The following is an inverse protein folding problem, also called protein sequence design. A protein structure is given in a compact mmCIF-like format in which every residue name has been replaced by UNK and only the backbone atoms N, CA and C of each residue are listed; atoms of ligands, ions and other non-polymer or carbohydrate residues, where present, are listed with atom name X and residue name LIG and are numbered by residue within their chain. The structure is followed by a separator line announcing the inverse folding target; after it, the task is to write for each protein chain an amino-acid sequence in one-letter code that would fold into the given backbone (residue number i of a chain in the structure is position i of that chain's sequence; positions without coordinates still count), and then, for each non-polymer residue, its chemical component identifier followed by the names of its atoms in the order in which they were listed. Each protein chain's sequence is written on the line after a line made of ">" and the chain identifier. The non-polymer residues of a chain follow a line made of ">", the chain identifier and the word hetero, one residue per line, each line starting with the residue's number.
data_IF_375542066900
#
_entry.id   IF_375542066900
#
_cell.length_a   1.000
_cell.length_b   1.000
_cell.length_c   1.000
_cell.angle_alpha   90.00
_cell.angle_beta   90.00
_cell.angle_gamma   90.00
#
_symmetry.space_group_name_H-M   'P 1'
#
loop_
_entity.id
_entity.type
_entity.pdbx_description
1 polymer ?
#
# COMPACT_ATOMS: atom_id res chain seq x y z
N UNK A 1 11.93 31.87 -13.83
CA UNK A 1 11.67 32.17 -15.17
C UNK A 1 11.48 31.46 -16.43
N UNK A 2 10.25 31.79 -16.52
CA UNK A 2 9.51 31.43 -17.93
C UNK A 2 10.63 31.68 -19.23
N UNK A 3 11.09 30.08 -19.75
CA UNK A 3 11.72 30.71 -21.08
C UNK A 3 11.40 31.47 -22.14
N UNK A 4 12.19 32.18 -22.74
CA UNK A 4 11.51 32.99 -24.00
C UNK A 4 10.70 32.04 -25.25
N UNK A 5 11.47 31.12 -25.08
CA UNK A 5 10.71 30.13 -26.33
C UNK A 5 9.68 29.26 -25.45
N UNK A 6 9.40 29.10 -24.79
CA UNK A 6 8.30 28.83 -24.00
C UNK A 6 6.85 29.73 -24.09
N UNK A 7 7.25 31.24 -23.83
CA UNK A 7 6.48 32.24 -24.24
C UNK A 7 6.21 32.63 -25.59
N UNK A 8 7.08 31.90 -26.71
CA UNK A 8 6.84 32.29 -28.06
C UNK A 8 6.16 31.25 -28.20
N UNK A 9 5.87 29.79 -27.87
CA UNK A 9 5.24 28.32 -28.30
C UNK A 9 3.93 28.34 -27.41
N UNK A 10 3.77 29.23 -26.53
CA UNK A 10 2.54 29.65 -26.05
C UNK A 10 1.65 30.74 -26.64
N UNK A 11 1.63 31.62 -27.16
CA UNK A 11 1.44 32.32 -28.48
C UNK A 11 0.99 31.42 -29.25
N UNK A 12 2.11 31.26 -30.13
CA UNK A 12 2.00 30.45 -31.32
C UNK A 12 0.52 29.20 -30.88
N UNK A 13 0.45 28.44 -29.83
CA UNK A 13 -0.69 27.62 -29.70
C UNK A 13 -1.63 27.92 -29.08
N UNK A 14 -1.87 29.16 -28.07
CA UNK A 14 -3.31 29.99 -28.37
C UNK A 14 -3.67 30.37 -29.63
N UNK A 15 -3.00 31.13 -30.40
CA UNK A 15 -3.33 31.31 -31.86
C UNK A 15 -4.32 29.97 -33.06
N UNK A 16 -3.42 29.16 -32.46
CA UNK A 16 -3.98 27.99 -33.48
C UNK A 16 -5.54 27.54 -32.35
N UNK A 17 -5.62 27.39 -31.01
CA UNK A 17 -6.27 26.75 -30.48
C UNK A 17 -7.80 28.09 -30.39
N UNK A 18 -7.35 29.49 -30.75
CA UNK A 18 -8.60 30.25 -30.71
C UNK A 18 -9.30 29.82 -32.50
N UNK A 19 -8.71 29.26 -33.30
CA UNK A 19 -9.29 28.62 -34.76
C UNK A 19 -9.67 27.43 -35.00
N UNK A 20 -10.00 27.04 -33.47
CA UNK A 20 -10.48 25.90 -33.15
C UNK A 20 -10.05 24.73 -32.86
N UNK A 21 -8.82 24.42 -33.23
CA UNK A 21 -8.19 23.44 -33.65
C UNK A 21 -7.99 22.52 -31.84
N UNK A 22 -8.46 21.11 -31.83
CA UNK A 22 -8.94 20.52 -30.87
C UNK A 22 -7.45 20.15 -29.84
N UNK A 23 -6.36 19.95 -31.10
CA UNK A 23 -5.00 19.76 -30.49
C UNK A 23 -4.24 20.62 -30.06
N UNK A 24 -4.77 21.67 -30.39
CA UNK A 24 -3.94 23.37 -30.09
C UNK A 24 -4.49 23.37 -28.36
N UNK A 25 -5.87 23.24 -28.40
CA UNK A 25 -6.49 23.13 -27.62
C UNK A 25 -6.33 22.56 -26.38
N UNK A 26 -6.20 21.66 -26.61
CA UNK A 26 -5.89 20.32 -25.43
C UNK A 26 -3.89 20.95 -25.12
N UNK A 27 -3.28 21.27 -26.00
CA UNK A 27 -2.07 21.60 -25.79
C UNK A 27 -1.90 22.76 -24.52
N UNK A 28 -2.93 23.85 -25.26
CA UNK A 28 -2.93 25.20 -24.62
C UNK A 28 -3.54 24.84 -23.35
N UNK A 29 -4.27 24.04 -23.09
CA UNK A 29 -4.79 23.69 -21.59
C UNK A 29 -3.69 22.77 -20.60
N UNK A 30 -3.03 22.36 -21.19
CA UNK A 30 -1.93 21.72 -20.47
C UNK A 30 -0.87 22.90 -20.20
N UNK A 31 -0.36 23.75 -20.95
CA UNK A 31 0.31 25.08 -20.79
C UNK A 31 -0.43 25.51 -19.25
N UNK A 32 -1.25 25.92 -19.13
CA UNK A 32 -1.85 26.42 -18.23
C UNK A 32 -1.82 25.60 -16.91
N UNK A 33 -2.20 24.22 -16.99
CA UNK A 33 -2.27 23.64 -16.17
C UNK A 33 -0.63 23.15 -15.74
N UNK A 34 0.12 23.15 -16.55
CA UNK A 34 1.97 23.08 -15.96
C UNK A 34 2.18 24.34 -15.30
N UNK A 35 1.73 25.43 -16.03
CA UNK A 35 2.61 26.61 -16.16
C UNK A 35 3.72 27.38 -17.17
N UNK A 36 3.29 26.42 -18.08
CA UNK A 36 4.35 26.38 -18.95
C UNK A 36 4.05 27.67 -20.21
N UNK A 37 5.34 28.80 -20.03
CA UNK A 37 4.72 29.73 -20.82
C UNK A 37 3.83 30.89 -20.76
N UNK A 38 3.02 30.45 -19.37
CA UNK A 38 1.82 31.14 -19.29
C UNK A 38 2.06 30.81 -17.71
N UNK A 39 1.44 31.59 -17.20
CA UNK A 39 1.17 31.52 -15.12
C UNK A 39 0.10 30.55 -14.95
N UNK A 40 0.33 29.40 -14.23
CA UNK A 40 -0.39 28.44 -13.87
C UNK A 40 -1.47 29.17 -13.43
N UNK A 41 -2.70 28.11 -14.24
CA UNK A 41 -4.39 28.69 -14.13
C UNK A 41 -4.96 27.50 -14.10
N UNK A 42 -5.79 26.80 -13.53
CA UNK A 42 -6.43 25.17 -13.18
C UNK A 42 -7.79 25.94 -14.19
N UNK A 43 -8.29 26.82 -13.63
CA UNK A 43 -9.55 26.98 -14.37
C UNK A 43 -9.73 27.40 -15.97
N UNK A 44 -8.40 28.26 -16.47
CA UNK A 44 -8.13 28.37 -17.99
C UNK A 44 -7.91 26.97 -17.97
N UNK A 45 -7.14 26.10 -17.68
CA UNK A 45 -6.80 24.93 -18.47
C UNK A 45 -8.05 24.13 -18.74
N UNK A 46 -8.62 23.86 -17.77
CA UNK A 46 -10.35 23.43 -17.80
C UNK A 46 -10.92 24.24 -18.60
N UNK A 47 -10.99 24.94 -18.97
CA UNK A 47 -11.96 25.64 -20.45
C UNK A 47 -11.34 25.27 -22.02
N UNK A 48 -9.77 25.31 -21.59
CA UNK A 48 -9.41 24.46 -23.12
C UNK A 48 -9.65 23.13 -23.05
N UNK A 49 -9.12 22.46 -21.64
CA UNK A 49 -9.65 20.77 -21.87
C UNK A 49 -11.01 20.63 -22.42
N UNK A 50 -12.07 21.40 -21.81
CA UNK A 50 -13.44 21.30 -22.34
C UNK A 50 -13.57 21.66 -23.94
N UNK A 51 -12.80 22.70 -24.36
CA UNK A 51 -13.80 23.08 -25.65
C UNK A 51 -12.83 22.02 -26.88
N UNK A 52 -11.79 21.21 -25.89
CA UNK A 52 -11.08 20.17 -27.45
C UNK A 52 -12.27 18.63 -26.46
N UNK A 53 -12.02 18.76 -25.45
CA UNK A 53 -13.15 17.20 -24.83
C UNK A 53 -14.42 17.66 -25.90
N UNK A 54 -14.72 18.37 -25.84
CA UNK A 54 -16.50 18.82 -26.84
C UNK A 54 -16.25 18.42 -28.38
N UNK A 55 -15.56 18.68 -28.44
CA UNK A 55 -14.82 18.17 -30.17
C UNK A 55 -14.38 16.72 -30.05
N UNK A 56 -14.43 15.80 -29.07
CA UNK A 56 -13.64 14.56 -29.13
C UNK A 56 -13.41 14.28 -28.92
N UNK A 57 -11.95 15.11 -28.37
CA UNK A 57 -10.35 14.54 -28.14
C UNK A 57 -10.43 14.50 -26.65
N UNK A 58 -9.70 12.65 -27.27
CA UNK A 58 -10.00 11.70 -25.78
C UNK A 58 -9.31 12.19 -24.56
N UNK A 59 -8.36 12.22 -24.71
CA UNK A 59 -6.77 13.03 -23.95
C UNK A 59 -7.36 14.28 -22.75
N UNK A 60 -8.24 14.87 -24.02
CA UNK A 60 -8.89 15.93 -23.39
C UNK A 60 -9.99 15.61 -22.12
N UNK A 61 -10.73 15.09 -23.19
CA UNK A 61 -11.80 14.40 -21.99
C UNK A 61 -11.35 13.79 -20.71
N UNK A 62 -10.40 13.14 -21.09
CA UNK A 62 -9.58 12.20 -19.75
C UNK A 62 -9.15 13.31 -18.50
N UNK A 63 -8.22 13.90 -18.84
CA UNK A 63 -8.45 15.23 -18.08
C UNK A 63 -9.27 16.18 -17.83
N UNK A 64 -9.96 16.44 -18.48
CA UNK A 64 -11.34 17.42 -17.47
C UNK A 64 -12.05 16.15 -16.25
N UNK A 65 -11.95 14.92 -17.00
CA UNK A 65 -12.60 14.16 -15.90
C UNK A 65 -11.96 13.92 -14.66
N UNK A 66 -10.18 14.32 -14.80
CA UNK A 66 -9.72 14.26 -13.65
C UNK A 66 -9.21 15.43 -12.84
N UNK A 67 -9.82 16.50 -13.56
CA UNK A 67 -9.83 17.86 -12.82
C UNK A 67 -11.22 17.84 -12.18
N UNK A 68 -12.82 17.35 -12.75
CA UNK A 68 -13.72 17.04 -11.82
C UNK A 68 -13.62 16.78 -10.74
N UNK A 69 -12.53 15.08 -11.33
CA UNK A 69 -12.51 13.96 -9.97
C UNK A 69 -11.93 14.77 -8.91
N UNK A 70 -11.09 15.80 -9.04
CA UNK A 70 -9.79 16.26 -8.08
C UNK A 70 -10.85 17.51 -7.75
N UNK A 71 -11.26 18.43 -8.21
CA UNK A 71 -11.82 19.57 -7.78
C UNK A 71 -10.97 20.62 -7.91
N UNK A 72 -9.82 20.74 -8.97
CA UNK A 72 -8.90 21.80 -9.71
C UNK A 72 -9.55 22.74 -11.12
N UNK A 73 -9.65 23.54 -10.95
CA UNK A 73 -10.42 24.46 -11.84
C UNK A 73 -11.87 24.29 -11.91
N UNK A 74 -12.22 23.49 -11.50
CA UNK A 74 -14.07 23.76 -11.94
C UNK A 74 -14.28 22.94 -10.04
N UNK A 75 -15.31 23.28 -9.58
CA UNK A 75 -16.24 22.37 -8.63
C UNK A 75 -16.11 21.15 -8.37
N UNK A 76 -15.52 20.27 -7.74
CA UNK A 76 -15.66 18.94 -7.78
C UNK A 76 -17.21 18.51 -7.78
N UNK A 77 -16.94 17.25 -8.83
CA UNK A 77 -18.47 16.79 -9.52
C UNK A 77 -17.98 15.70 -9.68
N UNK A 78 -17.44 14.31 -9.46
CA UNK A 78 -17.65 13.16 -9.42
C UNK A 78 -18.25 12.41 -10.60
N UNK A 79 -20.39 12.92 -10.69
CA UNK A 79 -20.71 12.57 -11.70
C UNK A 79 -20.48 13.26 -13.13
N UNK A 80 -19.65 14.42 -12.79
CA UNK A 80 -18.97 15.15 -14.74
C UNK A 80 -17.85 13.92 -14.57
N UNK A 81 -17.43 13.95 -13.55
CA UNK A 81 -15.98 13.11 -13.97
C UNK A 81 -16.03 11.80 -14.80
N UNK A 82 -17.44 10.76 -14.38
CA UNK A 82 -17.73 10.03 -14.75
C UNK A 82 -18.21 9.87 -16.60
N UNK A 83 -19.00 11.18 -16.81
CA UNK A 83 -19.51 11.21 -17.91
C UNK A 83 -17.98 11.75 -19.03
N UNK A 84 -17.20 12.33 -18.51
CA UNK A 84 -15.96 12.70 -19.13
C UNK A 84 -15.05 11.30 -19.71
N UNK A 85 -14.79 10.63 -18.55
CA UNK A 85 -14.06 9.51 -18.42
C UNK A 85 -15.00 8.64 -19.42
N UNK A 86 -15.97 8.21 -19.36
CA UNK A 86 -17.01 6.74 -20.10
C UNK A 86 -16.74 7.63 -21.73
N UNK A 87 -16.70 9.08 -21.80
CA UNK A 87 -16.81 9.18 -24.02
C UNK A 87 -15.24 9.34 -23.94
N UNK A 88 -14.13 9.42 -23.17
CA UNK A 88 -12.69 8.75 -23.52
C UNK A 88 -12.35 7.24 -23.67
N UNK A 89 -13.32 6.85 -22.73
CA UNK A 89 -13.17 5.08 -22.32
C UNK A 89 -13.79 4.46 -23.61
N UNK A 90 -14.68 5.14 -24.32
CA UNK A 90 -15.58 4.52 -25.46
C UNK A 90 -14.45 4.50 -26.57
N UNK A 91 -14.12 5.20 -26.66
CA UNK A 91 -13.39 5.93 -27.78
C UNK A 91 -11.77 4.87 -27.74
N UNK A 92 -11.75 4.06 -26.70
CA UNK A 92 -10.83 3.20 -26.80
C UNK A 92 -9.25 4.02 -25.56
N UNK A 93 -9.53 5.02 -24.86
CA UNK A 93 -8.34 5.75 -24.34
C UNK A 93 -8.31 5.10 -22.93
N UNK A 94 -7.12 4.05 -23.48
CA UNK A 94 -6.43 3.28 -22.29
C UNK A 94 -7.04 3.67 -20.42
N UNK A 95 -6.23 5.08 -20.69
CA UNK A 95 -6.07 5.64 -19.19
C UNK A 95 -7.54 6.27 -18.28
N UNK A 96 -8.63 6.51 -19.26
CA UNK A 96 -9.71 6.54 -19.33
C UNK A 96 -10.41 5.49 -18.78
N UNK A 97 -10.65 4.16 -19.29
CA UNK A 97 -10.78 2.76 -19.19
C UNK A 97 -10.59 2.43 -17.56
N UNK A 98 -9.31 3.07 -17.34
CA UNK A 98 -8.73 2.24 -15.73
C UNK A 98 -9.42 3.94 -14.78
N UNK A 99 -9.61 5.01 -14.87
CA UNK A 99 -9.90 5.58 -14.24
C UNK A 99 -11.57 5.80 -14.11
N UNK A 100 -12.40 5.31 -15.54
CA UNK A 100 -13.64 4.74 -15.16
C UNK A 100 -14.58 3.69 -14.37
N UNK A 101 -13.47 2.30 -14.38
CA UNK A 101 -12.87 1.01 -13.77
C UNK A 101 -13.22 1.46 -12.02
N UNK A 102 -11.99 2.04 -11.52
CA UNK A 102 -11.84 3.17 -10.50
C UNK A 102 -12.75 3.42 -9.45
N UNK A 103 -13.54 4.14 -10.84
CA UNK A 103 -15.28 4.91 -10.49
C UNK A 103 -16.29 3.67 -10.07
N UNK A 104 -15.85 2.74 -10.53
CA UNK A 104 -17.35 1.80 -10.47
C UNK A 104 -16.50 0.64 -9.54
N UNK A 105 -15.32 0.53 -9.17
CA UNK A 105 -15.01 0.04 -8.10
C UNK A 105 -15.10 0.77 -6.60
N UNK A 106 -15.13 1.95 -6.67
CA UNK A 106 -15.47 3.05 -5.21
C UNK A 106 -16.36 3.14 -5.52
N UNK A 107 -17.54 3.12 -6.37
CA UNK A 107 -19.19 3.85 -6.41
C UNK A 107 -18.85 5.58 -6.57
N UNK A 108 -18.15 6.01 -6.91
CA UNK A 108 -17.87 7.49 -6.89
C UNK A 108 -17.99 7.80 -8.32
N UNK A 109 -19.20 8.89 -8.35
CA UNK A 109 -20.42 8.85 -9.61
C UNK A 109 -21.08 8.59 -10.12
N UNK A 110 -20.92 6.83 -9.81
CA UNK A 110 -21.77 6.10 -10.64
C UNK A 110 -22.37 4.98 -9.11
N UNK A 111 -22.96 4.16 -9.03
CA UNK A 111 -23.39 3.19 -8.50
C UNK A 111 -22.02 2.13 -8.53
N UNK A 112 -21.71 1.63 -7.12
CA UNK A 112 -20.50 0.53 -7.09
C UNK A 112 -21.21 -0.79 -7.81
N UNK A 113 -20.19 -1.18 -8.49
CA UNK A 113 -20.18 -2.26 -9.80
C UNK A 113 -18.95 -2.86 -10.06
N UNK A 114 -18.27 -4.11 -9.37
CA UNK A 114 -17.49 -5.05 -9.97
C UNK A 114 -17.21 -5.16 -10.98
N UNK A 115 -18.76 -6.00 -11.22
CA UNK A 115 -18.61 -6.67 -12.58
C UNK A 115 -18.35 -5.38 -13.82
N UNK A 116 -18.95 -3.97 -13.81
CA UNK A 116 -18.61 -3.31 -14.43
C UNK A 116 -16.86 -2.69 -14.23
N UNK A 117 -16.32 -2.43 -13.26
CA UNK A 117 -15.27 -2.50 -12.90
C UNK A 117 -14.49 -3.14 -13.59
N UNK A 118 -14.29 -4.95 -13.07
CA UNK A 118 -13.45 -5.67 -14.38
C UNK A 118 -13.39 -5.87 -15.57
N UNK A 119 -14.76 -5.30 -16.35
CA UNK A 119 -14.68 -4.79 -17.77
C UNK A 119 -13.81 -3.94 -18.32
N UNK A 120 -13.88 -2.50 -17.81
CA UNK A 120 -13.18 -1.91 -17.91
C UNK A 120 -11.84 -1.71 -17.85
N UNK A 121 -11.51 -2.30 -16.51
CA UNK A 121 -10.21 -2.47 -16.37
C UNK A 121 -9.63 -3.58 -17.17
N UNK A 122 -10.17 -4.66 -17.44
CA UNK A 122 -9.89 -5.32 -18.72
C UNK A 122 -9.36 -5.28 -20.00
N UNK A 123 -10.07 -3.67 -20.29
CA UNK A 123 -9.85 -2.99 -21.47
C UNK A 123 -8.73 -2.85 -21.09
N UNK A 124 -8.25 -1.43 -20.77
CA UNK A 124 -6.97 -0.88 -20.14
C UNK A 124 -6.00 -1.95 -19.73
N UNK A 125 -5.84 -2.71 -19.33
CA UNK A 125 -5.20 -3.57 -18.82
C UNK A 125 -4.83 -4.20 -20.38
N UNK A 126 -5.76 -4.84 -21.19
CA UNK A 126 -5.43 -5.65 -22.18
C UNK A 126 -3.93 -4.22 -23.63
N UNK A 127 -4.78 -2.97 -22.99
CA UNK A 127 -3.29 -2.27 -23.92
C UNK A 127 -2.52 -1.95 -23.19
N UNK A 128 -2.33 -2.31 -21.73
CA UNK A 128 -0.70 -2.31 -21.62
C UNK A 128 -0.89 -1.20 -20.19
N UNK A 129 -1.69 -0.57 -19.64
CA UNK A 129 -2.05 -0.54 -18.25
C UNK A 129 -1.15 -0.94 -17.03
N UNK A 130 -0.49 -0.85 -16.59
CA UNK A 130 0.17 -1.10 -15.36
C UNK A 130 -0.97 -1.88 -14.68
N UNK A 131 -1.21 -0.69 -13.31
CA UNK A 131 -2.55 -0.03 -12.94
C UNK A 131 -3.99 -0.92 -12.55
N UNK A 132 -4.18 -0.99 -14.53
CA UNK A 132 -5.05 -1.68 -14.81
C UNK A 132 -4.71 -3.49 -14.37
N UNK A 133 -3.88 -3.58 -15.14
CA UNK A 133 -3.39 -5.39 -15.06
C UNK A 133 -3.43 -5.79 -13.38
N UNK A 134 -2.99 -4.99 -12.71
CA UNK A 134 -2.94 -4.89 -11.00
C UNK A 134 -4.14 -5.40 -10.61
N UNK A 135 -5.09 -3.97 -10.98
CA UNK A 135 -6.20 -4.11 -10.25
C UNK A 135 -7.09 -5.14 -11.24
N UNK A 136 -7.15 -5.84 -12.38
CA UNK A 136 -7.66 -6.81 -12.48
C UNK A 136 -7.05 -8.30 -12.10
N UNK A 137 -6.15 -7.86 -11.61
CA UNK A 137 -5.38 -8.86 -11.43
C UNK A 137 -6.18 -9.54 -9.60
N UNK A 138 -6.07 -8.64 -9.24
CA UNK A 138 -6.63 -8.28 -7.49
C UNK A 138 -8.08 -8.85 -7.53
N UNK A 139 -8.99 -8.50 -8.68
CA UNK A 139 -10.22 -8.94 -8.81
C UNK A 139 -10.03 -10.38 -9.16
N UNK A 140 -9.48 -11.12 -10.00
CA UNK A 140 -9.54 -12.33 -9.93
C UNK A 140 -9.11 -13.03 -8.78
N UNK A 141 -8.15 -12.70 -7.99
CA UNK A 141 -7.70 -12.97 -6.89
C UNK A 141 -8.97 -13.40 -6.01
N UNK A 142 -9.34 -12.09 -5.74
CA UNK A 142 -10.59 -11.70 -4.40
C UNK A 142 -12.10 -12.52 -4.94
N UNK A 143 -12.16 -12.89 -6.38
CA UNK A 143 -13.27 -13.01 -7.13
C UNK A 143 -14.19 -12.17 -6.87
N UNK A 144 -13.52 -10.54 -7.16
CA UNK A 144 -15.03 -9.32 -6.94
C UNK A 144 -15.16 -9.06 -8.39
N UNK A 145 -16.39 -9.55 -8.78
CA UNK A 145 -17.13 -8.52 -9.92
C UNK A 145 -16.89 -9.89 -11.09
N UNK A 146 -16.24 -10.86 -10.55
CA UNK A 146 -15.78 -12.15 -11.45
C UNK A 146 -15.41 -13.15 -10.44
N UNK A 147 -15.66 -14.48 -11.18
CA UNK A 147 -15.38 -15.54 -10.33
C UNK A 147 -13.90 -15.81 -9.73
N UNK A 148 -13.68 -15.81 -8.35
CA UNK A 148 -12.39 -16.20 -7.86
C UNK A 148 -10.86 -17.25 -9.05
N UNK A 149 -10.34 -16.95 -9.43
CA UNK A 149 -9.44 -17.55 -10.58
C UNK A 149 -7.68 -16.86 -10.46
N UNK A 150 -7.34 -17.53 -9.58
CA UNK A 150 -5.81 -17.60 -8.70
C UNK A 150 -4.82 -17.72 -10.04
N UNK A 151 -4.82 -18.83 -11.51
CA UNK A 151 -4.23 -18.68 -12.12
C UNK A 151 -4.51 -17.64 -13.25
N UNK A 152 -5.85 -16.63 -13.59
CA UNK A 152 -5.73 -15.60 -14.02
C UNK A 152 -5.44 -14.30 -13.24
N UNK A 153 -5.04 -14.36 -12.19
CA UNK A 153 -4.98 -13.46 -11.30
C UNK A 153 -3.28 -13.14 -11.66
N UNK A 154 -2.48 -14.45 -11.77
CA UNK A 154 -1.11 -14.38 -11.66
C UNK A 154 -0.79 -13.78 -12.99
N UNK A 155 -1.05 -14.41 -14.07
CA UNK A 155 -1.30 -13.92 -15.45
C UNK A 155 -1.00 -12.22 -15.75
N UNK A 156 -2.16 -11.54 -15.03
CA UNK A 156 -2.09 -10.05 -14.62
C UNK A 156 -0.91 -9.38 -13.98
N UNK A 157 -0.99 -10.37 -12.66
CA UNK A 157 0.39 -9.50 -11.84
C UNK A 157 1.24 -9.86 -12.38
N UNK A 158 1.83 -10.78 -13.28
CA UNK A 158 3.07 -11.13 -13.85
C UNK A 158 3.23 -9.98 -15.07
N UNK A 159 2.17 -9.66 -15.44
CA UNK A 159 2.42 -8.17 -16.42
C UNK A 159 2.63 -7.03 -15.76
N UNK A 160 1.90 -6.87 -15.01
CA UNK A 160 1.90 -5.61 -14.01
C UNK A 160 3.71 -5.55 -13.46
N UNK A 161 4.10 -6.54 -12.77
CA UNK A 161 5.37 -7.00 -12.07
C UNK A 161 6.42 -6.25 -13.37
N UNK A 162 6.65 -7.41 -14.46
CA UNK A 162 7.11 -7.09 -15.84
C UNK A 162 7.57 -5.78 -16.02
N UNK A 163 6.72 -4.86 -15.56
CA UNK A 163 6.67 -3.53 -16.03
C UNK A 163 7.03 -2.53 -14.91
N UNK A 164 7.57 -2.72 -13.60
CA UNK A 164 7.79 -2.57 -12.50
C UNK A 164 7.06 -2.28 -11.43
N UNK A 165 5.83 -2.78 -11.22
CA UNK A 165 4.76 -2.01 -9.99
C UNK A 165 5.17 -3.20 -9.09
N UNK A 166 5.62 -2.30 -7.62
CA UNK A 166 6.39 -3.32 -6.73
C UNK A 166 5.24 -4.42 -5.84
N UNK A 167 3.73 -3.48 -6.01
CA UNK A 167 2.57 -4.19 -5.48
C UNK A 167 2.33 -5.53 -6.25
N UNK A 168 2.46 -5.60 -7.67
CA UNK A 168 2.39 -6.40 -8.02
C UNK A 168 3.43 -7.72 -8.25
N UNK A 169 4.79 -7.05 -7.91
CA UNK A 169 5.93 -8.28 -7.97
C UNK A 169 5.58 -8.70 -6.36
N UNK A 170 5.23 -8.04 -5.63
CA UNK A 170 5.17 -8.84 -4.39
C UNK A 170 3.99 -9.80 -4.27
N UNK A 171 2.77 -9.57 -5.01
CA UNK A 171 2.13 -10.42 -4.68
C UNK A 171 2.03 -11.73 -5.47
N UNK A 172 2.75 -11.33 -6.70
CA UNK A 172 3.43 -12.49 -7.52
C UNK A 172 4.20 -13.62 -6.70
N UNK A 173 5.13 -12.60 -5.66
CA UNK A 173 6.00 -13.31 -5.39
C UNK A 173 5.40 -14.44 -3.66
N UNK A 174 4.04 -13.65 -3.64
CA UNK A 174 3.60 -14.41 -2.54
C UNK A 174 2.28 -15.53 -3.51
N UNK A 175 2.26 -15.33 -4.26
CA UNK A 175 2.00 -16.49 -5.46
C UNK A 175 2.35 -17.75 -5.70
N UNK A 176 3.84 -17.52 -5.73
CA UNK A 176 4.91 -18.79 -5.93
C UNK A 176 5.28 -18.98 -4.65
N UNK A 177 5.14 -18.20 -3.75
CA UNK A 177 5.88 -18.87 -2.29
C UNK A 177 4.41 -19.61 -1.39
N UNK A 178 2.90 -19.81 -2.09
CA UNK A 178 2.35 -20.45 -1.36
C UNK A 178 1.58 -21.54 -2.61
N UNK A 179 1.85 -21.53 -3.70
CA UNK A 179 1.56 -22.15 -4.94
C UNK A 179 0.13 -21.80 -5.10
N UNK A 180 -0.11 -20.25 -5.00
CA UNK A 180 -1.71 -20.37 -5.74
C UNK A 180 -1.30 -19.74 -7.06
N UNK A 181 -2.13 -20.47 -7.96
CA UNK A 181 -2.29 -20.00 -9.32
C UNK A 181 -1.19 -20.78 -10.05
N UNK A 182 -0.36 -20.75 -9.52
CA UNK A 182 1.59 -21.02 -10.17
C UNK A 182 1.67 -22.07 -8.82
N UNK A 183 2.86 -22.87 -9.77
CA UNK A 183 3.48 -23.79 -8.70
C UNK A 183 4.23 -23.65 -7.76
N UNK A 184 4.14 -23.85 -6.80
CA UNK A 184 5.07 -23.35 -5.76
C UNK A 184 6.54 -23.79 -6.08
N UNK A 185 7.22 -22.11 -5.77
CA UNK A 185 8.76 -22.19 -6.08
C UNK A 185 9.03 -21.10 -5.16
N UNK A 186 9.92 -21.28 -4.09
CA UNK A 186 10.22 -20.64 -3.32
C UNK A 186 11.48 -19.33 -4.34
N UNK A 187 12.34 -20.09 -4.81
CA UNK A 187 13.49 -19.47 -5.00
C UNK A 187 12.85 -18.32 -6.62
N UNK A 188 11.38 -18.53 -7.13
CA UNK A 188 10.79 -17.55 -7.98
C UNK A 188 10.27 -16.39 -7.02
N UNK A 189 9.69 -17.13 -5.85
CA UNK A 189 9.26 -15.64 -4.50
C UNK A 189 10.68 -14.90 -4.47
N UNK A 190 11.62 -15.47 -4.08
CA UNK A 190 12.77 -14.38 -3.51
C UNK A 190 12.77 -13.59 -4.55
N UNK A 191 12.81 -14.10 -5.80
CA UNK A 191 13.27 -13.49 -6.99
C UNK A 191 12.61 -11.50 -7.07
N UNK A 192 11.11 -12.21 -6.93
CA UNK A 192 9.88 -11.16 -7.21
C UNK A 192 10.13 -10.48 -6.09
N UNK A 193 10.25 -11.08 -4.57
CA UNK A 193 10.16 -10.01 -3.40
C UNK A 193 11.28 -9.20 -3.22
N UNK A 194 12.28 -9.77 -3.62
CA UNK A 194 13.68 -8.95 -4.30
C UNK A 194 13.59 -7.90 -5.15
N UNK A 195 13.34 -7.91 -6.01
CA UNK A 195 12.91 -6.96 -7.06
C UNK A 195 11.92 -5.80 -6.44
N UNK A 196 10.72 -5.71 -5.72
CA UNK A 196 10.35 -5.33 -4.97
C UNK A 196 10.85 -4.53 -3.50
N UNK A 197 11.51 -4.93 -2.84
CA UNK A 197 12.06 -4.92 -1.82
C UNK A 197 13.40 -4.03 -2.24
N UNK A 198 13.91 -4.09 -3.29
CA UNK A 198 15.09 -2.85 -3.77
C UNK A 198 14.19 -1.67 -4.43
N UNK A 199 13.11 -1.56 -4.66
CA UNK A 199 12.59 -0.78 -4.79
C UNK A 199 11.72 -0.03 -3.87
N UNK A 200 12.01 -0.26 -2.17
CA UNK A 200 11.53 0.43 -1.14
C UNK A 200 10.29 -0.16 -0.72
N UNK A 201 9.53 -1.21 -1.34
CA UNK A 201 8.16 -1.34 -1.12
C UNK A 201 8.67 -2.44 0.49
N UNK A 202 7.93 -1.86 0.93
CA UNK A 202 8.06 -2.47 3.07
C UNK A 202 7.34 -4.08 2.88
N UNK A 203 6.10 -4.30 2.28
CA UNK A 203 5.83 -5.98 2.30
C UNK A 203 6.86 -6.96 2.11
N UNK A 204 7.32 -6.35 0.68
CA UNK A 204 8.80 -7.08 0.54
C UNK A 204 9.86 -7.12 1.02
N UNK A 205 9.94 -6.30 1.81
CA UNK A 205 11.48 -6.23 2.83
C UNK A 205 11.18 -7.13 3.54
N UNK A 206 9.96 -6.81 4.36
CA UNK A 206 9.24 -8.03 5.71
C UNK A 206 9.45 -8.95 5.07
N UNK A 207 9.06 -9.84 3.63
CA UNK A 207 8.44 -11.07 3.34
C UNK A 207 9.90 -11.89 2.95
N UNK A 208 10.97 -10.63 2.34
CA UNK A 208 12.40 -11.34 2.16
C UNK A 208 13.13 -11.22 3.14
N UNK A 209 12.82 -10.75 4.44
CA UNK A 209 13.12 -10.93 5.72
C UNK A 209 13.05 -12.36 6.17
N UNK A 210 12.00 -12.74 6.24
CA UNK A 210 11.30 -13.88 6.62
C UNK A 210 12.10 -14.70 6.30
N UNK A 211 12.23 -15.03 4.69
CA UNK A 211 12.72 -16.17 3.59
C UNK A 211 14.86 -16.25 4.16
N UNK A 212 15.02 -15.39 3.99
CA UNK A 212 15.84 -15.12 4.66
C UNK A 212 16.17 -15.61 6.52
N UNK A 213 15.47 -15.22 7.20
CA UNK A 213 15.58 -16.21 8.53
C UNK A 213 14.97 -17.90 8.94
N UNK A 214 14.13 -17.62 7.57
CA UNK A 214 14.17 -19.28 7.63
C UNK A 214 14.86 -20.30 6.94
N UNK A 215 15.47 -19.79 5.49
CA UNK A 215 16.16 -20.54 4.30
C UNK A 215 15.40 -21.06 3.61
N UNK A 216 14.47 -20.31 3.47
CA UNK A 216 13.10 -20.62 2.00
C UNK A 216 13.84 -19.83 0.79
N UNK A 217 14.26 -20.50 0.00
CA UNK A 217 14.15 -20.18 -1.52
C UNK A 217 15.89 -19.27 -1.27
N UNK A 218 16.54 -19.06 -0.28
CA UNK A 218 17.65 -18.42 -0.11
C UNK A 218 18.60 -19.15 1.00
N UNK A 219 19.79 -19.39 1.16
CA UNK A 219 19.93 -20.22 1.79
C UNK A 219 20.13 -19.29 3.46
N UNK A 220 19.64 -19.97 4.25
CA UNK A 220 19.60 -19.16 5.85
C UNK A 220 20.77 -18.19 5.99
N UNK A 221 20.29 -16.88 6.79
CA UNK A 221 21.29 -15.68 6.97
C UNK A 221 20.68 -14.82 7.82
N UNK A 222 20.92 -14.82 8.94
CA UNK A 222 20.26 -13.91 10.00
C UNK A 222 20.82 -12.51 9.95
N UNK A 223 21.57 -12.32 9.35
CA UNK A 223 22.23 -10.80 8.84
C UNK A 223 21.41 -9.88 7.88
N UNK A 224 21.25 -10.94 6.97
CA UNK A 224 20.61 -10.35 5.77
C UNK A 224 19.45 -10.35 6.41
N UNK A 225 18.40 -11.09 7.09
CA UNK A 225 17.26 -11.07 7.65
C UNK A 225 16.90 -9.72 8.52
N UNK A 226 18.23 -9.71 8.83
CA UNK A 226 17.62 -8.28 10.34
C UNK A 226 17.88 -6.82 9.11
N UNK A 227 19.02 -6.51 7.93
CA UNK A 227 19.06 -5.76 7.43
C UNK A 227 17.10 -5.76 6.37
N UNK A 228 16.86 -6.64 6.03
CA UNK A 228 15.69 -6.16 5.61
C UNK A 228 14.56 -6.19 6.68
N UNK A 229 14.39 -7.22 7.76
CA UNK A 229 13.30 -6.36 8.60
C UNK A 229 13.59 -5.22 8.99
N UNK A 230 14.97 -4.27 9.12
CA UNK A 230 15.26 -3.02 9.32
C UNK A 230 14.24 -2.34 8.59
N UNK A 231 14.93 -2.21 7.53
CA UNK A 231 14.26 -1.22 6.59
C UNK A 231 12.53 -1.57 6.48
N UNK A 232 11.91 -2.54 6.69
CA UNK A 232 10.48 -2.51 6.68
C UNK A 232 9.85 -2.21 8.28
N UNK A 233 11.06 -2.35 8.83
CA UNK A 233 10.27 -1.83 10.50
C UNK A 233 10.79 0.06 10.12
N UNK A 234 11.40 0.33 9.92
CA UNK A 234 11.53 1.85 9.97
C UNK A 234 10.31 2.24 9.17
N UNK A 235 9.96 1.72 8.01
CA UNK A 235 8.78 2.21 7.40
C UNK A 235 7.84 1.58 8.23
N UNK A 236 7.32 1.10 9.47
CA UNK A 236 6.09 1.03 10.34
C UNK A 236 5.60 -0.48 9.79
N UNK A 237 6.36 -1.23 9.46
CA UNK A 237 5.31 -2.42 9.36
C UNK A 237 6.18 -2.92 10.61
N UNK A 238 5.07 -3.28 11.75
CA UNK A 238 4.50 -3.84 12.73
C UNK A 238 5.54 -5.08 13.00
N UNK A 239 5.13 -6.04 11.85
CA UNK A 239 5.47 -7.42 12.44
C UNK A 239 7.44 -7.66 12.38
N UNK A 240 7.57 -6.61 11.03
CA UNK A 240 9.25 -6.58 10.69
C UNK A 240 9.80 -5.61 11.89
N UNK A 241 9.14 -4.71 12.54
CA UNK A 241 9.88 -4.28 14.05
C UNK A 241 9.79 -5.12 14.99
N UNK A 242 8.35 -6.35 15.44
CA UNK A 242 8.70 -6.86 16.42
C UNK A 242 9.52 -8.08 16.02
N UNK A 243 9.73 -8.68 14.96
CA UNK A 243 11.00 -9.83 14.31
C UNK A 243 12.05 -8.94 14.67
N UNK A 244 12.52 -7.47 14.26
CA UNK A 244 13.87 -7.09 14.27
C UNK A 244 13.97 -7.32 16.11
N UNK A 245 13.10 -6.81 17.13
CA UNK A 245 13.42 -6.89 18.75
C UNK A 245 13.71 -8.13 18.41
N UNK A 246 13.02 -9.19 18.79
CA UNK A 246 13.16 -10.65 18.69
C UNK A 246 14.55 -11.05 18.42
N UNK A 247 15.11 -10.19 17.56
CA UNK A 247 16.62 -10.16 16.54
C UNK A 247 17.59 -9.99 17.51
N UNK A 248 17.19 -8.25 17.85
CA UNK A 248 18.07 -7.98 19.04
C UNK A 248 18.61 -8.73 20.68
N UNK A 249 17.01 -8.71 20.98
CA UNK A 249 17.24 -9.55 22.35
C UNK A 249 17.38 -10.76 22.39
N UNK A 250 17.76 -11.37 20.99
CA UNK A 250 18.44 -13.23 21.17
C UNK A 250 19.96 -12.87 20.29
N UNK A 251 20.66 -11.65 20.01
CA UNK A 251 22.09 -12.08 19.57
C UNK A 251 21.65 -12.52 17.74
N UNK A 252 20.62 -12.46 16.86
CA UNK A 252 20.66 -13.45 16.08
C UNK A 252 21.02 -12.44 14.83
N UNK A 253 21.99 -12.43 14.02
CA UNK A 253 22.52 -11.44 12.62
C UNK A 253 23.24 -10.50 13.42
N UNK A 254 23.13 -10.20 14.45
CA UNK A 254 23.05 -8.51 15.15
C UNK A 254 23.83 -9.01 16.67
N UNK A 255 24.39 -8.46 16.81
CA UNK A 255 25.06 -8.07 18.58
C UNK A 255 23.68 -8.28 19.40
N UNK A 256 23.34 -9.08 20.37
CA UNK A 256 22.68 -8.86 21.70
C UNK A 256 22.87 -7.62 21.80
N UNK A 257 21.82 -6.27 21.85
CA UNK A 257 21.62 -5.79 22.81
C UNK A 257 19.53 -5.24 23.08
N UNK A 258 19.48 -5.38 24.65
CA UNK A 258 18.34 -5.32 24.90
C UNK A 258 17.91 -4.09 24.81
N UNK A 259 18.66 -2.47 24.72
CA UNK A 259 17.60 -1.36 24.44
C UNK A 259 17.31 -1.14 23.19
N UNK A 260 17.88 -1.66 21.97
CA UNK A 260 17.48 -1.76 20.56
C UNK A 260 15.90 -2.69 20.44
N UNK A 261 16.32 -3.81 21.44
CA UNK A 261 14.84 -5.16 21.17
C UNK A 261 13.54 -4.20 22.37
N UNK A 262 13.82 -3.30 23.37
CA UNK A 262 12.62 -2.42 24.40
C UNK A 262 12.19 -1.20 23.09
N UNK A 263 13.34 -0.92 22.31
CA UNK A 263 12.61 0.30 21.24
C UNK A 263 11.83 -0.14 20.09
N UNK A 264 11.99 -1.37 19.60
CA UNK A 264 11.74 -2.18 18.44
C UNK A 264 10.21 -2.59 19.00
N UNK A 265 10.16 -3.51 19.84
CA UNK A 265 9.15 -4.01 20.54
C UNK A 265 8.01 -2.69 21.26
N UNK A 266 8.67 -1.52 21.62
CA UNK A 266 7.48 -0.57 22.04
C UNK A 266 6.99 0.29 20.95
N UNK A 267 7.79 0.35 19.68
CA UNK A 267 7.19 0.44 18.52
C UNK A 267 5.85 -0.57 17.92
N UNK A 268 6.34 -1.68 17.86
CA UNK A 268 5.40 -2.77 17.26
C UNK A 268 3.96 -2.52 18.51
N UNK A 269 4.28 -2.59 19.81
CA UNK A 269 3.35 -2.58 20.63
C UNK A 269 2.49 -1.37 20.82
N UNK A 270 3.12 -0.36 20.04
CA UNK A 270 2.41 1.27 20.15
C UNK A 270 1.05 0.94 19.12
N UNK A 271 1.16 0.17 18.27
CA UNK A 271 0.50 -0.42 16.88
C UNK A 271 -0.25 -1.63 16.87
N UNK A 272 0.00 -1.97 18.40
CA UNK A 272 -1.31 -2.89 18.76
C UNK A 272 -0.93 -4.40 18.40
N UNK A 273 0.80 -4.64 18.17
CA UNK A 273 1.01 -6.12 18.10
C UNK A 273 1.12 -6.93 19.35
N UNK A 274 0.14 -7.94 19.72
CA UNK A 274 -0.01 -8.57 20.96
C UNK A 274 1.33 -9.04 21.54
N UNK A 275 2.05 -10.07 20.84
CA UNK A 275 3.16 -10.26 21.28
C UNK A 275 4.12 -9.29 21.45
N UNK A 276 4.61 -8.50 20.85
CA UNK A 276 5.13 -6.85 21.41
C UNK A 276 4.57 -6.75 22.16
N UNK A 277 3.52 -6.39 22.72
CA UNK A 277 3.33 -6.11 23.96
C UNK A 277 3.55 -7.08 24.92
N UNK A 278 3.48 -8.02 24.94
CA UNK A 278 3.89 -8.90 25.78
C UNK A 278 5.33 -8.75 26.20
N UNK A 279 5.90 -9.16 24.99
CA UNK A 279 7.48 -8.92 25.50
C UNK A 279 7.94 -7.39 25.86
N UNK A 280 7.21 -6.85 25.52
CA UNK A 280 7.49 -4.98 26.08
C UNK A 280 7.09 -5.24 27.89
N UNK A 281 6.54 -6.06 28.43
CA UNK A 281 5.80 -6.38 29.86
C UNK A 281 6.75 -6.68 30.44
N UNK A 282 6.96 -8.06 29.57
CA UNK A 282 8.46 -9.09 30.82
C UNK A 282 9.58 -7.99 30.45
N UNK A 283 10.12 -7.22 29.57
CA UNK A 283 10.77 -6.57 29.77
C UNK A 283 11.22 -5.29 31.28
N UNK A 284 9.69 -4.92 31.70
CA UNK A 284 9.45 -3.90 32.24
C UNK A 284 9.83 -4.68 33.46
N UNK A 285 8.59 -5.96 33.54
CA UNK A 285 8.87 -6.89 34.78
C UNK A 285 10.36 -7.54 35.22
N UNK A 286 11.03 -7.41 34.38
CA UNK A 286 12.41 -8.46 34.81
C UNK A 286 13.45 -6.81 34.79
N UNK A 287 12.95 -5.63 33.93
CA UNK A 287 14.45 -4.57 34.47
C UNK A 287 15.58 -4.49 33.41
N UNK A 288 14.80 -5.20 31.70
CA UNK A 288 15.70 -5.53 30.81
C UNK A 288 16.10 -4.56 30.12
N UNK A 289 17.06 -3.54 29.94
CA UNK A 289 17.20 -2.49 29.31
C UNK A 289 16.23 -1.44 29.96
N UNK A 290 15.44 -1.35 30.73
CA UNK A 290 14.46 -0.54 31.51
C UNK A 290 13.96 -0.40 32.70
N UNK A 291 14.22 1.27 33.49
CA UNK A 291 13.73 0.68 34.71
C UNK A 291 12.78 -0.60 35.43
N UNK A 292 12.87 -1.36 35.79
CA UNK A 292 11.94 -2.54 36.60
C UNK A 292 10.62 -1.59 37.05
N UNK A 293 9.54 -1.84 36.73
CA UNK A 293 8.27 -0.92 36.51
C UNK A 293 6.93 -1.98 36.61
N UNK A 294 6.58 -2.69 37.77
CA UNK A 294 5.71 -3.50 37.28
C UNK A 294 4.27 -3.02 37.01
N UNK A 295 3.90 -1.70 36.84
CA UNK A 295 2.91 -1.18 36.66
C UNK A 295 2.61 -0.96 35.39
N UNK A 296 3.85 -0.85 34.88
CA UNK A 296 3.82 -0.45 32.81
C UNK A 296 3.74 -2.01 32.69
N UNK A 297 4.65 -2.63 33.60
CA UNK A 297 4.36 -4.42 33.25
C UNK A 297 3.11 -5.05 32.90
N UNK A 298 2.23 -4.58 34.06
CA UNK A 298 0.90 -5.04 34.16
C UNK A 298 -0.05 -4.32 32.53
N UNK A 299 0.07 -3.01 32.87
CA UNK A 299 -0.12 -2.14 31.17
C UNK A 299 -0.09 -2.54 30.11
N UNK A 300 1.06 -3.17 29.92
CA UNK A 300 1.23 -3.74 28.56
C UNK A 300 1.03 -4.99 28.50
N UNK A 301 0.39 -6.19 29.99
CA UNK A 301 0.31 -7.14 29.72
C UNK A 301 -1.09 -7.58 29.35
N UNK A 302 -2.38 -6.31 30.16
CA UNK A 302 -3.27 -6.00 30.10
C UNK A 302 -3.76 -6.00 28.01
N UNK A 303 -3.18 -4.97 27.88
CA UNK A 303 -3.21 -4.87 26.01
C UNK A 303 -3.15 -5.59 25.50
N UNK A 304 -2.26 -6.84 25.76
CA UNK A 304 -1.74 -8.29 24.93
C UNK A 304 -2.87 -9.07 25.61
N UNK A 305 -3.43 -9.33 26.73
CA UNK A 305 -4.75 -9.99 26.93
C UNK A 305 -5.76 -9.84 26.89
N UNK A 306 -6.09 -8.27 25.87
CA UNK A 306 -7.21 -7.96 25.47
C UNK A 306 -7.56 -8.70 23.69
N UNK A 307 -6.11 -8.90 23.21
CA UNK A 307 -6.64 -9.62 22.09
C UNK A 307 -6.33 -11.18 22.10
N UNK A 308 -6.21 -11.57 23.38
CA UNK A 308 -6.48 -13.12 23.59
C UNK A 308 -5.15 -13.59 24.00
N UNK A 309 -4.38 -13.02 24.28
CA UNK A 309 -2.68 -13.57 24.23
C UNK A 309 -2.41 -14.97 25.42
N UNK A 310 -2.50 -15.77 25.39
CA UNK A 310 -2.51 -16.83 26.71
C UNK A 310 -1.40 -16.45 27.55
N UNK A 311 -0.32 -16.44 27.07
CA UNK A 311 0.69 -15.59 28.07
C UNK A 311 0.86 -14.91 28.65
N UNK A 312 0.25 -13.55 27.98
CA UNK A 312 0.06 -12.60 28.80
C UNK A 312 -1.08 -12.81 29.95
N UNK A 313 -2.50 -13.00 29.77
CA UNK A 313 -3.66 -13.68 30.44
C UNK A 313 -2.85 -14.57 31.80
N UNK A 314 -1.71 -15.68 31.44
CA UNK A 314 -0.82 -16.02 32.58
C UNK A 314 -0.53 -14.89 33.37
N UNK A 315 1.01 -14.39 33.05
CA UNK A 315 1.35 -13.57 33.43
C UNK A 315 0.31 -12.60 34.23
N UNK A 316 -0.34 -12.04 33.62
CA UNK A 316 -1.52 -11.39 34.66
C UNK A 316 -1.99 -11.16 35.56
N UNK A 317 -2.41 -13.12 35.42
CA UNK A 317 -2.62 -13.90 36.52
C UNK A 317 -1.72 -13.97 37.90
N UNK A 318 -0.06 -14.19 37.45
CA UNK A 318 0.87 -13.72 38.81
C UNK A 318 0.95 -12.49 38.99
N UNK A 319 0.77 -11.28 38.38
CA UNK A 319 1.00 -10.10 39.04
C UNK A 319 -0.33 -10.11 40.02
N UNK A 320 -1.30 -10.25 40.01
CA UNK A 320 -2.66 -10.26 40.74
C UNK A 320 -2.08 -11.18 41.98
N UNK A 321 -1.80 -12.12 41.55
CA UNK A 321 -1.40 -13.21 42.81
C UNK A 321 -0.26 -13.00 43.41
N UNK A 322 0.77 -12.17 43.15
CA UNK A 322 1.58 -11.19 44.12
C UNK A 322 1.68 -10.10 44.51
N UNK A 323 0.94 -9.08 44.47
CA UNK A 323 0.28 -7.94 44.38
C UNK A 323 1.43 -7.37 43.47
N UNK A 324 2.19 -7.67 42.11
CA UNK A 324 3.09 -6.80 41.77
C UNK A 324 2.25 -6.01 40.70
N UNK A 325 2.57 -4.85 40.55
CA UNK A 325 2.11 -3.02 39.96
C UNK A 325 0.15 -3.43 40.08
N UNK A 326 -0.34 -4.36 40.51
CA UNK A 326 -1.42 -3.88 40.92
C UNK A 326 -1.39 -4.75 42.53
N UNK A 327 -3.28 -4.08 42.88
CA UNK A 327 -3.09 -4.72 44.54
C UNK A 327 -3.42 -6.40 44.63
N UNK A 328 -2.94 -7.03 45.61
CA UNK A 328 -2.89 -8.86 45.10
C UNK A 328 -4.65 -9.27 45.83
N UNK A 329 -4.45 -10.10 44.37
CA UNK A 329 -6.19 -10.40 44.33
C UNK A 329 -6.16 -11.89 43.62
N UNK A 330 -6.25 -12.58 44.67
CA UNK A 330 -6.32 -14.00 44.15
C UNK A 330 -7.42 -14.47 43.48
N UNK A 331 -8.68 -14.18 43.61
CA UNK A 331 -9.71 -14.24 42.74
C UNK A 331 -9.83 -13.64 41.26
N UNK A 332 -9.17 -12.67 41.22
CA UNK A 332 -8.68 -12.33 39.63
C UNK A 332 -7.51 -12.83 39.76
N UNK A 333 -6.66 -13.18 39.72
CA UNK A 333 -5.35 -14.08 39.40
C UNK A 333 -6.25 -15.50 39.22
N UNK A 334 -6.85 -16.20 39.42
CA UNK A 334 -7.87 -17.62 39.14
C UNK A 334 -8.42 -16.92 37.90
N UNK A 335 -9.03 -16.08 37.75
CA UNK A 335 -10.21 -15.61 36.57
C UNK A 335 -8.97 -15.69 35.49
N UNK A 336 -7.80 -15.06 35.64
CA UNK A 336 -6.73 -15.05 34.81
C UNK A 336 -6.00 -16.41 34.27
N UNK A 337 -5.79 -16.92 35.30
CA UNK A 337 -5.64 -18.70 35.04
C UNK A 337 -6.31 -19.45 34.17
N UNK A 338 -7.43 -18.89 34.42
CA UNK A 338 -8.42 -20.03 33.33
C UNK A 338 -8.95 -19.79 32.36
N UNK A 339 -8.22 -18.23 31.99
CA UNK A 339 -8.63 -17.53 30.70
C UNK A 339 -7.23 -18.42 30.20
N UNK A 340 -6.56 -18.22 30.40
CA UNK A 340 -4.83 -18.41 29.67
C UNK A 340 -4.93 -20.06 29.53
#
# INVERSE_FOLDING_TARGET
>A
AVLADDVSDFKETLQTAEQGNAQAQFSLGKMYYEGQGVRQDYAEAARWYFKAAEQGYPVAQNNLGTMYAKGQGVRQDPVQAEQWYRKAAEQGYAQAQYNLGVMYENGRGVRQDYTQAVQWFGKAAEQGIAEAQFSLGKMYYEGQGVRQDYAEAVRWYLKAAEQGDPVAQNNLGVAYAKGQGVRQDPVQAEQWYRKAAEQGYAQAQYNLGVMYENGRGVRQDYTQAVQWFGKAAEQGIAQAQFNLGVMYANGQGVRQDDAQAVQWFGKAAAQGHAQAQFNLGVMYEKGRSVRKDYVEAVKWYRKATEQGLANAQFNLGVMYDNGQGVRQDPVQAEQWYRKA
#
